data_IF_398518041701
#
_entry.id   IF_398518041701
#
_cell.length_a   1.000
_cell.length_b   1.000
_cell.length_c   1.000
_cell.angle_alpha   90.00
_cell.angle_beta   90.00
_cell.angle_gamma   90.00
#
_symmetry.space_group_name_H-M   'P 1'
#
loop_
_entity.id
_entity.type
_entity.pdbx_description
1 polymer ?
#
# COMPACT_ATOMS: atom_id res chain seq x y z
N UNK A 1 16.81 2.44 -18.01
CA UNK A 1 17.04 1.98 -16.54
C UNK A 1 18.77 1.48 -16.69
N UNK A 2 19.00 0.64 -17.34
CA UNK A 2 20.12 0.21 -17.76
C UNK A 2 21.09 1.37 -18.07
N UNK A 3 21.31 2.42 -18.52
CA UNK A 3 21.82 3.49 -19.12
C UNK A 3 22.01 4.05 -17.85
N UNK A 4 21.06 4.33 -17.07
CA UNK A 4 21.40 5.15 -15.58
C UNK A 4 22.02 4.64 -14.92
N UNK A 5 21.64 3.21 -14.59
CA UNK A 5 23.15 2.14 -13.19
C UNK A 5 24.29 2.21 -14.21
N UNK A 6 24.80 1.97 -15.52
CA UNK A 6 25.95 2.31 -16.02
C UNK A 6 26.50 3.35 -16.53
N UNK A 7 25.83 4.70 -16.48
CA UNK A 7 26.11 5.94 -16.99
C UNK A 7 26.57 6.57 -15.50
N UNK A 8 26.64 6.13 -14.56
CA UNK A 8 27.24 6.61 -13.19
C UNK A 8 28.63 6.11 -12.66
N UNK A 9 29.16 5.34 -13.91
CA UNK A 9 30.76 4.61 -13.71
C UNK A 9 31.59 5.74 -14.33
N UNK A 10 31.58 7.02 -14.50
CA UNK A 10 32.73 8.03 -15.01
C UNK A 10 33.42 8.46 -14.27
N UNK A 11 33.65 7.75 -12.49
CA UNK A 11 34.39 8.20 -11.58
C UNK A 11 35.42 7.26 -11.27
N UNK A 12 35.69 6.25 -12.04
CA UNK A 12 36.85 5.82 -11.67
C UNK A 12 37.09 4.08 -10.58
N UNK A 13 35.72 3.74 -10.32
CA UNK A 13 35.63 2.83 -9.05
C UNK A 13 34.42 2.29 -9.66
N UNK A 14 34.47 0.51 -10.03
CA UNK A 14 33.63 -0.03 -10.41
C UNK A 14 32.72 -0.15 -8.93
N UNK A 15 31.73 0.43 -8.77
CA UNK A 15 30.77 0.65 -8.38
C UNK A 15 29.71 -0.58 -7.61
N UNK A 16 29.98 -1.98 -8.53
CA UNK A 16 29.71 -3.09 -8.13
C UNK A 16 28.08 -3.31 -8.18
N UNK A 17 27.51 -2.32 -9.00
CA UNK A 17 26.42 -2.67 -9.47
C UNK A 17 25.79 -2.97 -10.63
N UNK A 18 25.57 -4.53 -10.99
CA UNK A 18 25.06 -4.90 -12.01
C UNK A 18 23.78 -5.46 -13.02
N UNK A 19 23.01 -5.40 -13.83
CA UNK A 19 21.71 -5.49 -14.21
C UNK A 19 21.88 -6.81 -14.42
N UNK A 20 21.18 -7.99 -13.52
CA UNK A 20 21.08 -8.96 -13.82
C UNK A 20 20.14 -9.23 -14.90
N UNK A 21 19.19 -8.69 -15.00
CA UNK A 21 17.61 -9.27 -16.14
C UNK A 21 17.02 -8.01 -16.20
N UNK A 22 16.14 -7.67 -17.22
CA UNK A 22 15.49 -6.60 -17.40
C UNK A 22 14.08 -7.10 -17.69
N UNK A 23 12.46 -6.56 -17.36
CA UNK A 23 11.33 -6.94 -17.91
C UNK A 23 10.59 -6.01 -17.95
N UNK A 24 9.61 -6.15 -18.96
CA UNK A 24 8.70 -4.80 -18.97
C UNK A 24 7.12 -5.37 -18.32
N UNK A 25 6.63 -6.55 -17.70
CA UNK A 25 5.63 -6.45 -17.19
C UNK A 25 5.84 -7.11 -15.83
N UNK A 26 4.94 -7.05 -14.99
CA UNK A 26 4.81 -7.74 -13.43
C UNK A 26 4.83 -9.09 -13.40
N UNK A 27 4.08 -9.93 -14.29
CA UNK A 27 4.41 -11.56 -14.71
C UNK A 27 5.94 -11.61 -14.65
N UNK A 28 6.34 -11.38 -15.77
CA UNK A 28 7.79 -11.54 -16.34
C UNK A 28 8.89 -10.94 -14.77
N UNK A 29 8.54 -9.91 -14.00
CA UNK A 29 8.89 -9.43 -13.11
C UNK A 29 9.02 -10.86 -12.13
N UNK A 30 8.43 -11.02 -11.56
CA UNK A 30 8.35 -12.34 -10.50
C UNK A 30 9.03 -13.53 -11.00
N UNK A 31 8.75 -13.93 -12.40
CA UNK A 31 9.64 -15.23 -13.09
C UNK A 31 11.69 -14.90 -12.78
N UNK A 32 11.60 -13.68 -13.40
CA UNK A 32 12.93 -13.18 -13.35
C UNK A 32 13.59 -12.97 -11.69
N UNK A 33 12.60 -12.39 -11.00
CA UNK A 33 13.47 -12.89 -9.47
C UNK A 33 13.52 -14.37 -8.84
N UNK A 34 12.70 -14.92 -9.55
CA UNK A 34 12.90 -16.44 -9.49
C UNK A 34 14.25 -16.81 -9.79
N UNK A 35 14.46 -16.50 -10.84
CA UNK A 35 15.47 -17.32 -11.75
C UNK A 35 16.70 -16.79 -11.63
N UNK A 36 16.72 -15.09 -11.34
CA UNK A 36 18.03 -14.62 -11.11
C UNK A 36 18.67 -14.18 -9.50
N UNK A 37 16.94 -14.12 -8.83
CA UNK A 37 17.15 -13.95 -7.62
C UNK A 37 18.40 -12.30 -6.96
N UNK A 38 17.83 -11.31 -7.68
CA UNK A 38 18.86 -10.28 -7.52
C UNK A 38 18.84 -9.77 -6.54
N UNK A 39 19.77 -8.79 -5.79
CA UNK A 39 20.11 -8.22 -4.52
C UNK A 39 18.83 -7.22 -4.14
N UNK A 40 18.64 -6.51 -5.36
CA UNK A 40 17.45 -5.47 -5.19
C UNK A 40 16.49 -5.54 -6.66
N UNK A 41 14.87 -5.38 -6.48
CA UNK A 41 14.23 -5.36 -7.83
C UNK A 41 14.01 -3.67 -7.76
N UNK A 42 14.12 -3.24 -8.98
CA UNK A 42 14.05 -1.98 -9.25
C UNK A 42 12.27 -1.88 -10.03
N UNK A 43 11.34 -1.47 -9.65
CA UNK A 43 10.28 -2.00 -10.07
C UNK A 43 8.66 -0.79 -10.41
N UNK A 44 8.97 -0.59 -11.92
CA UNK A 44 7.59 0.24 -11.72
C UNK A 44 6.22 0.03 -11.44
N UNK A 45 5.42 0.67 -10.83
CA UNK A 45 4.00 0.25 -10.63
C UNK A 45 3.42 0.50 -11.27
N UNK A 46 3.30 0.81 -12.51
CA UNK A 46 1.83 0.91 -13.96
C UNK A 46 2.80 0.19 -14.56
N UNK A 47 2.18 -1.14 -15.15
CA UNK A 47 2.70 -2.22 -16.38
C UNK A 47 1.49 -2.58 -16.57
N UNK A 48 1.35 -3.67 -17.76
CA UNK A 48 0.28 -3.87 -18.61
C UNK A 48 -0.26 -5.09 -17.43
N UNK A 49 -1.86 -5.40 -17.30
CA UNK A 49 -1.87 -6.59 -16.71
C UNK A 49 -1.30 -7.52 -15.29
N UNK A 50 -0.28 -7.23 -14.92
CA UNK A 50 0.24 -6.85 -13.34
C UNK A 50 0.80 -5.72 -13.31
N UNK A 51 0.45 -5.01 -12.27
CA UNK A 51 0.95 -4.26 -11.96
C UNK A 51 2.16 -4.38 -10.63
N UNK A 52 3.10 -3.38 -10.97
CA UNK A 52 4.12 -3.74 -9.86
C UNK A 52 3.92 -3.76 -8.36
N UNK A 53 2.89 -3.42 -7.71
CA UNK A 53 2.65 -3.63 -6.58
C UNK A 53 2.12 -5.16 -6.15
N UNK A 54 1.26 -5.55 -7.00
CA UNK A 54 0.80 -7.26 -7.18
C UNK A 54 2.46 -7.76 -7.91
N UNK A 55 3.00 -7.55 -8.58
CA UNK A 55 4.09 -8.22 -8.71
C UNK A 55 5.46 -8.11 -7.09
N UNK A 56 5.35 -6.82 -6.94
CA UNK A 56 6.21 -7.06 -5.66
C UNK A 56 5.52 -8.02 -4.14
N UNK A 57 4.38 -8.02 -4.45
CA UNK A 57 3.38 -9.07 -3.46
C UNK A 57 3.65 -9.93 -3.52
N UNK A 58 3.75 -10.41 -4.89
CA UNK A 58 4.13 -12.01 -5.42
C UNK A 58 5.44 -12.23 -4.79
N UNK A 59 6.20 -11.73 -4.90
CA UNK A 59 7.60 -12.14 -4.88
C UNK A 59 7.85 -12.06 -3.12
N UNK A 60 7.46 -10.84 -2.57
CA UNK A 60 7.54 -10.99 -0.91
C UNK A 60 7.03 -12.02 -0.45
N UNK A 61 5.70 -12.70 -1.27
CA UNK A 61 5.36 -13.68 -0.28
C UNK A 61 6.29 -15.08 -0.78
N UNK A 62 6.78 -14.92 -1.23
CA UNK A 62 8.19 -16.19 -2.04
C UNK A 62 9.02 -15.96 -1.16
N UNK A 63 9.59 -14.77 -0.81
CA UNK A 63 10.65 -14.50 -0.44
C UNK A 63 10.48 -12.92 0.83
N UNK A 64 10.47 -13.25 1.47
CA UNK A 64 10.34 -11.75 2.65
C UNK A 64 11.10 -10.89 2.75
N UNK A 65 12.31 -11.35 2.67
CA UNK A 65 14.00 -10.41 2.70
C UNK A 65 13.64 -10.08 1.21
N UNK A 66 13.00 -9.85 0.13
CA UNK A 66 13.11 -9.56 -1.04
C UNK A 66 13.34 -7.23 -1.40
N UNK A 67 14.17 -7.31 -1.84
CA UNK A 67 14.39 -5.73 -1.35
C UNK A 67 13.74 -5.45 -3.04
N UNK A 68 12.49 -4.63 -2.62
CA UNK A 68 11.76 -3.78 -3.74
C UNK A 68 12.13 -2.30 -3.70
N UNK A 69 12.41 -1.76 -4.66
CA UNK A 69 12.51 -0.49 -4.85
C UNK A 69 11.58 0.69 -6.03
N UNK A 70 10.49 0.57 -5.48
CA UNK A 70 9.42 1.60 -6.29
C UNK A 70 10.17 2.47 -7.46
N UNK A 71 10.38 2.47 -8.56
CA UNK A 71 10.75 3.62 -9.38
C UNK A 71 9.57 4.07 -10.50
N UNK A 72 8.52 4.96 -10.38
CA UNK A 72 7.40 5.54 -11.00
C UNK A 72 7.26 7.11 -11.37
N UNK A 73 6.29 7.82 -12.34
CA UNK A 73 5.78 8.79 -12.88
C UNK A 73 5.31 9.40 -11.41
N UNK A 74 4.72 8.34 -10.86
CA UNK A 74 3.20 9.12 -9.53
C UNK A 74 3.36 9.02 -8.43
N UNK A 75 2.72 10.48 -8.08
CA UNK A 75 2.85 10.25 -6.50
C UNK A 75 1.71 10.06 -5.92
N UNK A 76 0.81 8.87 -5.64
CA UNK A 76 -0.09 7.82 -5.54
C UNK A 76 -0.22 7.66 -4.52
N UNK A 77 -1.25 8.23 -3.48
CA UNK A 77 -1.32 7.96 -1.85
C UNK A 77 -1.10 6.43 -1.50
N UNK A 78 -2.52 5.88 -2.46
CA UNK A 78 -3.03 4.32 -2.49
C UNK A 78 -1.53 3.79 -2.48
N UNK A 79 -0.78 3.79 -3.59
CA UNK A 79 0.64 3.12 -3.85
C UNK A 79 1.17 3.60 -3.19
N UNK A 80 1.45 4.14 -2.39
CA UNK A 80 2.45 4.85 -1.21
C UNK A 80 2.31 3.68 -0.47
N UNK A 81 0.81 3.67 0.13
CA UNK A 81 0.44 3.50 1.61
C UNK A 81 0.52 1.51 1.12
N UNK A 82 0.52 1.43 0.24
CA UNK A 82 0.80 -0.50 -0.50
C UNK A 82 2.16 -0.30 0.05
N UNK A 83 2.63 0.37 -0.89
CA UNK A 83 3.93 -0.16 -0.86
C UNK A 83 4.96 0.20 0.77
N UNK A 84 4.50 0.76 1.22
CA UNK A 84 4.85 1.17 2.99
C UNK A 84 4.12 -0.18 3.87
N UNK A 85 2.90 -0.92 3.42
CA UNK A 85 2.74 -1.54 4.26
C UNK A 85 3.22 -3.01 3.97
N UNK A 86 4.02 -3.26 2.80
CA UNK A 86 4.24 -4.59 2.14
C UNK A 86 5.64 -4.57 2.80
N UNK A 87 6.35 -3.43 2.84
CA UNK A 87 7.59 -3.10 3.75
C UNK A 87 8.66 -3.07 2.69
N UNK A 88 8.30 -2.66 1.32
CA UNK A 88 9.14 -1.96 0.23
C UNK A 88 10.12 -1.09 0.87
N UNK A 89 11.50 -1.81 0.19
CA UNK A 89 12.83 -0.72 0.93
C UNK A 89 12.57 0.42 0.19
N UNK A 90 11.87 1.22 -0.58
CA UNK A 90 12.00 2.53 -1.18
C UNK A 90 11.02 2.75 -2.07
N UNK A 91 10.66 3.62 -2.63
CA UNK A 91 9.68 4.76 -2.99
C UNK A 91 10.26 5.92 -4.11
N UNK A 92 10.85 6.12 -5.17
CA UNK A 92 11.25 7.22 -5.93
C UNK A 92 10.42 7.71 -7.20
N UNK A 93 10.48 8.74 -7.46
CA UNK A 93 9.85 9.20 -8.88
C UNK A 93 10.79 9.05 -9.55
N UNK A 94 10.35 8.84 -11.06
CA UNK A 94 11.35 8.72 -12.34
C UNK A 94 12.22 9.93 -12.66
N UNK A 95 11.42 11.13 -12.39
CA UNK A 95 11.62 12.22 -12.12
C UNK A 95 13.18 12.58 -11.43
N UNK A 96 13.44 11.69 -10.21
CA UNK A 96 14.33 11.90 -9.79
C UNK A 96 15.35 10.42 -9.60
N UNK A 97 15.31 10.02 -11.14
CA UNK A 97 16.19 8.73 -11.05
C UNK A 97 17.51 9.22 -11.28
N UNK A 98 18.26 10.31 -11.19
CA UNK A 98 19.50 10.27 -11.00
C UNK A 98 20.18 10.13 -9.96
N UNK A 99 19.64 9.90 -8.83
CA UNK A 99 20.31 8.77 -7.36
C UNK A 99 19.85 8.37 -7.40
N UNK A 100 19.25 7.55 -8.73
CA UNK A 100 18.83 5.72 -8.31
C UNK A 100 20.10 4.69 -7.67
N UNK A 101 21.54 4.80 -8.67
CA UNK A 101 22.91 4.01 -7.93
C UNK A 101 22.38 4.20 -6.65
N UNK A 102 22.91 5.82 -6.26
CA UNK A 102 22.84 6.23 -5.01
C UNK A 102 21.81 5.50 -3.92
N UNK A 103 20.11 5.47 -4.30
CA UNK A 103 19.45 4.99 -3.52
C UNK A 103 19.79 3.18 -3.50
N UNK A 104 19.84 2.60 -4.50
CA UNK A 104 20.31 1.10 -4.58
C UNK A 104 21.43 0.92 -3.46
N UNK A 105 22.64 1.43 -3.17
CA UNK A 105 23.65 1.32 -2.32
C UNK A 105 22.91 1.70 -0.99
N UNK A 106 22.02 2.46 -0.68
CA UNK A 106 21.74 2.79 0.49
C UNK A 106 20.63 1.79 0.90
N UNK A 107 19.69 1.35 0.22
CA UNK A 107 18.85 -0.19 0.45
C UNK A 107 19.73 -1.40 0.85
N UNK A 108 20.99 -1.63 -0.05
CA UNK A 108 21.92 -2.81 0.25
C UNK A 108 22.04 -2.45 2.15
N UNK A 109 22.35 -1.62 2.32
CA UNK A 109 23.19 -0.91 3.41
C UNK A 109 21.57 -1.33 4.67
N UNK A 110 20.92 -1.58 3.95
CA UNK A 110 19.47 -1.70 5.00
C UNK A 110 18.38 -0.64 4.99
N UNK A 111 19.11 0.50 4.72
CA UNK A 111 18.35 2.20 4.71
C UNK A 111 17.12 1.71 3.91
N UNK A 112 15.76 2.81 4.07
CA UNK A 112 14.37 3.25 3.36
C UNK A 112 15.14 4.38 2.36
N UNK A 113 14.70 4.37 1.41
CA UNK A 113 14.58 5.58 0.34
C UNK A 113 13.45 5.83 0.14
N UNK A 114 13.31 6.62 0.01
CA UNK A 114 11.39 7.42 -0.26
C UNK A 114 12.31 9.01 -0.92
N UNK A 115 11.56 9.39 -1.73
CA UNK A 115 11.60 10.43 -2.10
C UNK A 115 11.32 12.12 -1.72
N UNK A 116 11.67 13.26 -1.92
CA UNK A 116 11.13 14.19 -1.29
C UNK A 116 9.32 14.25 -1.28
N UNK A 117 8.72 14.31 -2.04
CA UNK A 117 7.69 14.69 -2.50
C UNK A 117 6.55 13.08 -1.88
N UNK A 118 7.17 11.80 -1.68
CA UNK A 118 6.43 10.84 -0.85
C UNK A 118 7.27 11.57 0.54
N UNK A 119 7.79 11.55 1.07
CA UNK A 119 7.99 11.87 2.38
C UNK A 119 7.14 12.89 2.79
N UNK A 120 6.69 14.30 2.38
CA UNK A 120 5.96 15.19 2.35
C UNK A 120 4.33 14.56 2.62
N UNK A 121 4.41 13.39 1.88
CA UNK A 121 2.63 12.89 1.92
C UNK A 121 2.61 11.79 2.82
N UNK A 122 3.59 11.26 3.89
CA UNK A 122 3.89 10.89 4.66
C UNK A 122 2.66 10.61 5.73
N UNK A 123 2.59 12.08 6.30
CA UNK A 123 1.81 12.37 7.56
C UNK A 123 0.79 12.22 6.98
N UNK A 124 0.20 12.46 5.90
CA UNK A 124 -1.29 12.50 5.33
C UNK A 124 -1.48 10.61 5.16
N UNK A 125 -0.71 9.93 4.79
CA UNK A 125 -0.83 8.76 4.89
C UNK A 125 -0.86 7.65 5.77
N UNK A 126 -0.43 8.54 6.72
CA UNK A 126 0.13 7.04 8.02
C UNK A 126 -1.37 8.02 9.03
N UNK A 127 -2.03 9.08 8.87
CA UNK A 127 -2.87 9.79 9.15
C UNK A 127 -4.47 8.96 8.77
N UNK A 128 -3.85 9.08 7.50
CA UNK A 128 -5.16 8.71 6.62
C UNK A 128 -5.39 6.76 7.95
N UNK A 129 -6.71 6.95 8.45
CA UNK A 129 -7.14 5.54 8.58
C UNK A 129 -7.50 4.77 7.68
N UNK A 130 -7.02 3.80 8.00
CA UNK A 130 -7.23 2.73 6.17
C UNK A 130 -8.82 2.31 6.09
N UNK A 131 -8.86 3.44 5.39
CA UNK A 131 -10.30 3.21 4.97
C UNK A 131 -10.81 1.66 4.48
N UNK A 132 -11.12 0.64 4.71
CA UNK A 132 -11.81 -0.07 4.17
C UNK A 132 -12.57 0.00 3.72
N UNK A 133 -12.73 -0.59 2.53
CA UNK A 133 -13.27 -0.50 1.21
C UNK A 133 -14.71 -1.05 1.37
N UNK A 134 -15.51 -0.47 2.14
CA UNK A 134 -17.03 -0.42 2.60
C UNK A 134 -17.47 -0.95 1.43
N UNK A 135 -17.29 -0.24 0.29
CA UNK A 135 -18.24 -0.21 -1.38
C UNK A 135 -18.10 -2.04 -1.51
N UNK A 136 -16.83 -2.43 -1.49
CA UNK A 136 -16.99 -3.64 -1.88
C UNK A 136 -17.96 -4.94 -1.31
N UNK A 137 -18.48 -4.72 0.25
CA UNK A 137 -18.98 -5.33 1.01
C UNK A 137 -20.92 -4.62 0.43
N UNK A 138 -20.84 -3.91 -0.46
CA UNK A 138 -22.47 -3.16 -0.59
C UNK A 138 -22.88 -2.00 0.40
N UNK A 139 -21.56 -2.12 1.14
CA UNK A 139 -22.05 -0.70 2.88
C UNK A 139 -22.04 0.84 1.73
N UNK A 140 -23.29 1.53 2.52
CA UNK A 140 -23.19 3.01 1.95
C UNK A 140 -22.41 3.78 2.74
N UNK A 141 -22.18 4.89 2.04
CA UNK A 141 -21.87 5.87 3.10
C UNK A 141 -22.55 6.15 4.44
N UNK A 142 -23.86 6.18 4.04
CA UNK A 142 -24.41 6.31 5.92
C UNK A 142 -24.09 4.86 6.52
N UNK A 143 -24.54 3.93 6.39
CA UNK A 143 -23.83 2.62 6.98
C UNK A 143 -22.59 2.94 7.36
N UNK A 144 -21.40 3.37 6.64
CA UNK A 144 -20.07 3.75 6.81
C UNK A 144 -20.17 4.62 8.60
N UNK A 145 -21.04 5.53 8.48
CA UNK A 145 -20.96 6.65 9.37
C UNK A 145 -21.13 6.48 10.46
N UNK A 146 -22.47 5.12 10.45
CA UNK A 146 -23.25 4.55 11.50
C UNK A 146 -22.31 3.38 12.01
N UNK A 147 -21.73 2.86 11.48
CA UNK A 147 -20.43 1.77 11.68
C UNK A 147 -19.29 2.31 12.60
N UNK A 148 -18.64 3.68 12.30
CA UNK A 148 -18.03 4.63 13.22
C UNK A 148 -18.83 4.77 14.53
N UNK A 149 -20.37 5.29 14.51
CA UNK A 149 -20.43 5.90 15.78
C UNK A 149 -21.18 4.32 16.71
N UNK A 150 -21.41 3.26 16.14
CA UNK A 150 -21.38 1.78 16.98
C UNK A 150 -19.83 1.53 17.49
N UNK A 151 -18.74 2.08 16.62
CA UNK A 151 -17.60 1.44 17.20
C UNK A 151 -17.12 2.60 18.49
N UNK A 152 -17.30 3.84 18.80
CA UNK A 152 -17.48 4.49 19.02
C UNK A 152 -18.02 4.49 20.64
N UNK A 153 -18.89 3.41 20.58
CA UNK A 153 -19.54 2.89 22.00
C UNK A 153 -21.25 3.79 22.20
N UNK A 154 -21.82 4.21 20.99
CA UNK A 154 -22.93 5.36 21.08
C UNK A 154 -24.10 4.29 21.34
N UNK A 155 -25.29 4.73 22.04
CA UNK A 155 -26.36 3.75 21.96
C UNK A 155 -26.93 4.09 21.04
N UNK A 156 -28.22 3.29 20.15
CA UNK A 156 -29.34 3.55 19.59
C UNK A 156 -29.53 4.70 19.46
N UNK A 157 -30.14 5.59 20.32
CA UNK A 157 -31.04 6.50 20.92
C UNK A 157 -29.64 7.76 20.48
N UNK A 158 -28.45 7.72 20.94
CA UNK A 158 -27.30 8.81 20.38
C UNK A 158 -26.96 8.78 18.80
N UNK A 159 -26.78 7.69 18.77
CA UNK A 159 -26.65 7.28 16.90
C UNK A 159 -28.21 8.19 16.20
N UNK A 160 -29.43 7.55 16.13
CA UNK A 160 -30.73 8.20 16.08
C UNK A 160 -30.27 9.70 16.06
N UNK A 161 -29.91 10.43 17.50
CA UNK A 161 -29.71 11.91 17.59
C UNK A 161 -28.90 12.36 16.81
N UNK A 162 -27.81 11.94 16.05
CA UNK A 162 -26.32 12.05 16.23
C UNK A 162 -26.60 11.91 14.25
N UNK A 163 -27.07 11.17 13.65
CA UNK A 163 -27.86 10.80 12.16
C UNK A 163 -28.75 11.20 11.89
N UNK A 164 -29.72 12.45 12.83
CA UNK A 164 -31.10 12.66 12.47
C UNK A 164 -31.71 11.67 11.97
N UNK A 165 -31.97 10.78 12.87
CA UNK A 165 -32.97 9.57 12.34
C UNK A 165 -33.87 9.45 13.18
N UNK A 166 -34.62 8.46 12.86
CA UNK A 166 -35.57 7.48 14.39
C UNK A 166 -34.80 6.19 14.50
N UNK A 167 -35.04 6.37 15.94
CA UNK A 167 -33.77 4.94 16.59
C UNK A 167 -34.75 3.74 15.87
N UNK A 168 -35.68 3.41 15.78
CA UNK A 168 -35.83 2.22 14.51
C UNK A 168 -34.96 2.17 13.26
N UNK A 169 -35.01 3.03 13.08
CA UNK A 169 -33.85 3.11 11.10
C UNK A 169 -32.69 2.91 11.81
N UNK A 170 -31.99 3.17 13.02
CA UNK A 170 -30.68 3.22 13.72
C UNK A 170 -30.54 1.26 13.76
N UNK A 171 -31.77 0.70 14.18
CA UNK A 171 -31.80 -0.88 14.09
C UNK A 171 -32.08 -1.48 12.58
N UNK A 172 -32.40 -0.97 11.84
CA UNK A 172 -32.42 -1.34 10.63
C UNK A 172 -31.46 -1.18 10.25
N UNK A 173 -30.53 0.00 10.16
CA UNK A 173 -29.23 -0.11 9.38
C UNK A 173 -28.10 -1.07 9.84
N UNK A 174 -28.44 -1.41 11.65
CA UNK A 174 -27.26 -1.84 11.80
C UNK A 174 -27.71 -3.62 11.49
N UNK A 175 -28.84 -3.73 11.57
CA UNK A 175 -29.16 -5.01 11.31
C UNK A 175 -28.90 -5.42 9.79
N UNK A 176 -28.75 -4.45 9.16
CA UNK A 176 -28.41 -4.41 7.37
C UNK A 176 -27.13 -4.51 7.16
N UNK A 177 -26.43 -4.00 8.05
CA UNK A 177 -24.64 -3.75 7.95
C UNK A 177 -24.33 -5.57 8.47
N UNK A 178 -24.63 -5.99 9.61
CA UNK A 178 -24.60 -6.72 10.43
C UNK A 178 -24.63 -8.37 9.15
N UNK A 179 -25.50 -7.74 8.73
CA UNK A 179 -25.67 -9.18 7.23
C UNK A 179 -24.83 -8.84 6.00
N UNK A 180 -24.67 -8.09 5.82
CA UNK A 180 -23.57 -7.59 4.63
C UNK A 180 -22.28 -8.13 5.31
N UNK A 181 -21.57 -7.49 6.15
CA UNK A 181 -20.34 -8.09 6.43
C UNK A 181 -20.42 -9.69 7.21
N UNK A 182 -21.40 -10.34 7.33
CA UNK A 182 -21.77 -11.83 7.88
C UNK A 182 -21.22 -11.78 9.37
N UNK A 183 -21.82 -10.10 10.06
CA UNK A 183 -21.28 -10.16 11.50
C UNK A 183 -22.84 -10.94 12.29
N UNK A 184 -22.28 -10.76 13.73
CA UNK A 184 -23.44 -11.62 14.79
C UNK A 184 -23.89 -10.91 15.52
N UNK A 185 -23.43 -9.76 15.91
CA UNK A 185 -23.60 -8.46 16.74
C UNK A 185 -23.00 -7.17 16.69
N UNK A 186 -23.78 -5.96 17.02
CA UNK A 186 -22.93 -5.36 17.29
C UNK A 186 -21.30 -5.19 18.14
N UNK A 187 -21.17 -5.87 18.96
CA UNK A 187 -20.19 -6.06 19.17
C UNK A 187 -19.06 -6.58 18.68
N UNK A 188 -19.01 -7.29 17.89
CA UNK A 188 -18.57 -7.93 16.73
C UNK A 188 -18.41 -6.80 15.59
N UNK A 189 -19.39 -5.91 15.00
CA UNK A 189 -18.79 -4.78 14.46
C UNK A 189 -18.32 -3.67 14.67
N UNK A 190 -18.39 -3.08 16.33
CA UNK A 190 -17.33 -2.85 17.07
C UNK A 190 -15.99 -3.11 16.47
N UNK A 191 -15.24 -4.28 16.83
CA UNK A 191 -14.54 -5.94 16.66
C UNK A 191 -13.37 -5.36 15.13
N UNK A 192 -14.42 -5.58 14.57
CA UNK A 192 -14.62 -5.60 12.66
C UNK A 192 -13.85 -4.28 12.70
N UNK A 193 -14.30 -3.28 13.07
CA UNK A 193 -13.91 -1.55 12.90
C UNK A 193 -12.40 -1.34 13.19
N UNK A 194 -12.53 -2.10 14.76
CA UNK A 194 -11.12 -1.16 15.29
C UNK A 194 -9.98 -2.76 14.39
N UNK A 195 -9.78 -3.91 14.00
CA UNK A 195 -9.12 -4.69 13.35
C UNK A 195 -8.95 -4.03 11.55
N UNK A 196 -9.86 -3.51 11.24
CA UNK A 196 -9.66 -2.67 9.98
C UNK A 196 -8.76 -1.67 9.98
N UNK A 197 -8.86 -0.47 11.38
CA UNK A 197 -8.25 0.71 11.30
C UNK A 197 -6.54 0.03 12.13
N UNK A 198 -6.35 -1.08 12.58
CA UNK A 198 -5.29 -1.62 13.54
C UNK A 198 -5.36 -2.79 13.09
N UNK A 199 -4.46 -3.22 11.77
CA UNK A 199 -4.65 -4.72 11.33
C UNK A 199 -3.58 -5.31 11.84
#
# INVERSE_FOLDING_TARGET
LKVILEGDCEGGENDGITVAAMGCSGAEAVSLYKAHRPDIVVMDIRMDNMNGIEAASAILSCDGDARILFLTTFVDDEYISRALRMGARGYILKQDCAGLASACRAVMRGQMVYGSKVVEKLPDIINRKAEFDYGAYGITAKETELIGLVADGLSNREIAARMFIAEGTVRNLISSVLGKLNLRDRTQLACFYYQQINP
#
